data_IF_236420857441
#
_entry.id   IF_236420857441
#
_cell.length_a   1.000
_cell.length_b   1.000
_cell.length_c   1.000
_cell.angle_alpha   90.00
_cell.angle_beta   90.00
_cell.angle_gamma   90.00
#
_symmetry.space_group_name_H-M   'P 1'
#
loop_
_entity.id
_entity.type
_entity.pdbx_description
1 polymer ?
#
# COMPACT_ATOMS: atom_id res chain seq x y z
N UNK A 1 -10.84 -11.96 0.61
CA UNK A 1 -9.51 -11.61 1.50
C UNK A 1 -8.74 -13.41 1.96
N UNK A 2 -7.52 -13.89 1.51
CA UNK A 2 -7.09 -14.86 1.66
C UNK A 2 -7.26 -16.00 3.10
N UNK A 3 -8.20 -16.15 3.81
CA UNK A 3 -8.58 -16.92 5.07
C UNK A 3 -7.09 -17.55 5.93
N UNK A 4 -6.24 -17.71 4.98
CA UNK A 4 -4.88 -17.98 5.73
C UNK A 4 -3.99 -16.99 6.42
N UNK A 5 -3.87 -15.62 5.35
CA UNK A 5 -3.60 -14.68 6.21
C UNK A 5 -4.15 -13.65 7.13
N UNK A 6 -5.39 -13.86 7.27
CA UNK A 6 -6.52 -13.57 8.50
C UNK A 6 -6.14 -14.20 9.64
N UNK A 7 -6.22 -15.85 9.56
CA UNK A 7 -5.43 -16.08 10.72
C UNK A 7 -4.25 -15.88 10.84
N UNK A 8 -3.14 -15.91 10.27
CA UNK A 8 -1.74 -15.37 10.14
C UNK A 8 -1.63 -14.23 11.57
N UNK A 9 -2.63 -12.73 10.68
CA UNK A 9 -2.64 -12.04 11.31
C UNK A 9 -2.73 -11.93 12.49
N UNK A 10 -4.08 -12.11 12.87
CA UNK A 10 -4.19 -12.55 14.14
C UNK A 10 -3.47 -13.30 15.21
N UNK A 11 -2.46 -13.93 14.80
CA UNK A 11 -1.22 -14.83 15.73
C UNK A 11 -0.56 -13.12 15.92
N UNK A 12 -0.38 -12.76 15.15
CA UNK A 12 1.19 -11.99 15.25
C UNK A 12 1.08 -10.57 15.24
N UNK A 13 -0.04 -9.76 15.87
CA UNK A 13 -0.74 -8.48 16.29
C UNK A 13 -1.95 -7.66 15.56
N UNK A 14 -1.62 -7.09 16.03
CA UNK A 14 -2.48 -5.89 15.51
C UNK A 14 -1.97 -4.58 15.12
N UNK A 15 -2.58 -3.90 14.19
CA UNK A 15 -2.34 -2.36 13.94
C UNK A 15 -2.44 -1.50 15.28
N UNK A 16 -1.18 -0.27 15.20
CA UNK A 16 -1.80 0.25 16.30
C UNK A 16 -2.89 1.74 15.71
N UNK A 17 -3.36 2.58 16.67
CA UNK A 17 -4.02 2.93 16.46
C UNK A 17 -3.66 4.07 15.33
N UNK A 18 -2.59 4.46 15.46
CA UNK A 18 -2.42 5.52 13.86
C UNK A 18 -2.71 5.28 12.70
N UNK A 19 -2.31 3.97 12.67
CA UNK A 19 -2.14 2.86 11.89
C UNK A 19 -4.11 2.59 11.20
N UNK A 20 -4.60 2.84 12.36
CA UNK A 20 -6.01 1.72 12.32
C UNK A 20 -7.09 3.46 11.76
N UNK A 21 -6.33 4.60 12.21
CA UNK A 21 -7.23 5.64 11.74
C UNK A 21 -6.51 5.94 10.23
N UNK A 22 -5.63 5.68 9.82
CA UNK A 22 -5.15 6.15 8.75
C UNK A 22 -5.45 4.60 7.87
N UNK A 23 -5.41 3.71 7.89
CA UNK A 23 -6.19 2.55 7.64
C UNK A 23 -7.59 2.58 6.84
N UNK A 24 -8.73 3.30 7.94
CA UNK A 24 -9.65 3.90 7.91
C UNK A 24 -10.02 4.99 7.15
N UNK A 25 -9.09 5.77 6.86
CA UNK A 25 -9.21 7.14 5.68
C UNK A 25 -9.10 6.68 4.70
N UNK A 26 -8.02 5.76 4.49
CA UNK A 26 -7.32 4.89 2.86
C UNK A 26 -8.24 3.73 2.45
N UNK A 27 -9.73 3.31 3.58
CA UNK A 27 -10.78 2.56 3.23
C UNK A 27 -11.93 3.74 2.21
N UNK A 28 -11.90 4.45 1.84
CA UNK A 28 -12.38 5.46 1.51
C UNK A 28 -12.46 4.83 -0.10
N UNK A 29 -13.56 4.45 -0.96
CA UNK A 29 -13.63 4.19 -2.33
C UNK A 29 -13.31 5.58 -3.14
N UNK A 30 -14.39 6.69 -2.78
CA UNK A 30 -14.18 7.89 -3.54
C UNK A 30 -13.03 8.30 -3.16
N UNK A 31 -11.96 8.24 -2.58
CA UNK A 31 -11.06 9.19 -2.24
C UNK A 31 -10.09 8.06 -3.58
N UNK A 32 -9.83 7.03 -3.45
CA UNK A 32 -9.53 5.57 -4.16
C UNK A 32 -9.79 6.35 -5.58
N UNK A 33 -10.53 6.36 -5.94
CA UNK A 33 -10.95 6.46 -7.43
C UNK A 33 -10.48 8.51 -7.65
N UNK A 34 -10.34 9.12 -6.97
CA UNK A 34 -10.63 10.45 -7.24
C UNK A 34 -8.21 10.44 -7.13
N UNK A 35 -8.13 9.50 -6.59
CA UNK A 35 -6.31 9.22 -6.40
C UNK A 35 -5.82 8.78 -8.18
N UNK A 36 -6.74 7.79 -8.30
CA UNK A 36 -7.18 6.96 -9.27
C UNK A 36 -6.99 7.59 -11.02
N UNK A 37 -7.94 8.72 -10.80
CA UNK A 37 -8.24 9.47 -12.14
C UNK A 37 -6.69 10.52 -12.19
N UNK A 38 -6.64 11.32 -11.16
CA UNK A 38 -5.45 12.38 -11.02
C UNK A 38 -4.28 11.67 -11.55
N UNK A 39 -4.00 10.13 -10.98
CA UNK A 39 -2.91 9.27 -11.74
C UNK A 39 -2.72 8.57 -12.75
N UNK A 40 -4.21 8.88 -13.87
CA UNK A 40 -4.33 8.32 -14.90
C UNK A 40 -4.20 9.95 -15.92
N UNK A 41 -4.42 10.57 -15.65
CA UNK A 41 -4.34 12.03 -16.62
C UNK A 41 -3.47 12.95 -16.57
N UNK A 42 -2.45 12.29 -15.11
CA UNK A 42 -0.56 12.92 -15.49
C UNK A 42 0.13 12.19 -16.99
N UNK A 43 -0.27 11.69 -17.63
CA UNK A 43 0.09 12.11 -19.20
C UNK A 43 -0.51 11.15 -20.02
N UNK A 44 -0.95 11.56 -21.22
CA UNK A 44 -1.49 11.58 -22.31
C UNK A 44 -1.33 9.43 -22.79
N UNK A 45 -0.44 9.29 -22.09
CA UNK A 45 -0.29 7.62 -22.64
C UNK A 45 -0.30 6.97 -21.26
N UNK A 46 -0.31 7.28 -19.56
CA UNK A 46 -0.77 7.02 -18.50
C UNK A 46 -2.09 5.43 -18.76
N UNK A 47 -2.83 5.18 -18.74
CA UNK A 47 -3.52 4.27 -18.99
C UNK A 47 -3.31 3.59 -20.30
N UNK A 48 -2.45 3.85 -21.39
CA UNK A 48 -2.33 3.18 -22.37
C UNK A 48 -0.83 2.66 -22.84
N UNK A 49 -0.18 2.94 -21.79
CA UNK A 49 1.32 2.58 -22.08
C UNK A 49 1.68 2.46 -20.84
N UNK A 50 2.76 1.09 -20.36
CA UNK A 50 3.21 1.06 -19.00
C UNK A 50 3.58 -0.23 -18.47
N UNK A 51 4.21 -0.79 -17.80
CA UNK A 51 3.86 -2.09 -16.81
C UNK A 51 2.79 -2.15 -16.21
N UNK A 52 1.86 -3.46 -15.86
CA UNK A 52 0.91 -3.68 -15.29
C UNK A 52 1.26 -3.03 -13.63
N UNK A 53 0.33 -1.96 -13.54
CA UNK A 53 0.33 -1.19 -12.36
C UNK A 53 0.10 -1.86 -11.19
N UNK A 54 1.13 -1.32 -10.29
CA UNK A 54 0.66 -2.32 -8.88
C UNK A 54 -0.96 -1.25 -8.28
N UNK A 55 -1.50 -1.39 -7.59
CA UNK A 55 -3.08 -0.82 -7.55
C UNK A 55 -2.65 0.16 -6.68
N UNK A 56 -3.48 1.24 -7.18
CA UNK A 56 -3.23 2.53 -6.65
C UNK A 56 -3.15 2.89 -5.48
N UNK A 57 -4.50 1.88 -4.45
CA UNK A 57 -4.34 1.80 -2.96
C UNK A 57 -3.39 1.10 -2.23
N UNK A 58 -2.65 0.31 -2.93
CA UNK A 58 -1.42 -0.27 -2.55
C UNK A 58 -0.32 0.50 -2.48
N UNK A 59 -0.22 1.69 -3.69
CA UNK A 59 0.78 2.64 -3.68
C UNK A 59 0.68 3.47 -2.56
N UNK A 60 -0.37 4.27 -2.52
CA UNK A 60 -1.11 4.84 -1.31
C UNK A 60 -0.38 4.37 -0.26
N UNK A 61 -0.99 3.77 -0.02
CA UNK A 61 -0.92 3.10 1.72
C UNK A 61 0.57 2.70 1.95
N UNK A 62 1.23 2.50 1.25
CA UNK A 62 3.04 1.89 1.30
C UNK A 62 3.32 3.69 1.48
N UNK A 63 2.87 4.96 0.66
CA UNK A 63 3.55 6.06 0.94
C UNK A 63 2.97 6.45 2.19
N UNK A 64 1.80 6.59 2.66
CA UNK A 64 1.25 7.20 4.39
C UNK A 64 2.39 5.96 5.23
N UNK A 65 2.79 4.69 5.38
CA UNK A 65 3.23 4.01 6.30
C UNK A 65 4.71 4.80 6.12
N UNK A 66 4.99 5.29 5.19
CA UNK A 66 6.59 5.55 4.48
C UNK A 66 6.80 7.53 5.74
N UNK A 67 5.33 8.04 5.14
CA UNK A 67 5.54 9.16 5.92
C UNK A 67 5.29 9.01 7.31
N UNK A 68 4.29 7.95 8.04
CA UNK A 68 3.95 7.88 9.37
C UNK A 68 4.95 7.62 10.07
N UNK A 69 5.81 6.94 9.24
CA UNK A 69 7.15 6.26 10.08
C UNK A 69 8.43 6.83 9.73
N UNK A 70 8.40 7.89 9.22
CA UNK A 70 9.79 8.58 8.81
C UNK A 70 10.89 7.57 8.29
N UNK A 71 10.00 6.60 7.39
CA UNK A 71 11.00 5.55 6.29
C UNK A 71 12.04 6.03 5.35
N UNK A 72 13.25 5.40 5.35
CA UNK A 72 13.84 5.46 3.66
C UNK A 72 12.96 4.14 2.81
N UNK A 73 13.11 4.50 1.55
CA UNK A 73 12.19 3.36 0.72
C UNK A 73 12.64 2.27 1.38
N UNK A 74 13.66 1.64 1.12
CA UNK A 74 14.71 0.14 1.68
C UNK A 74 13.82 0.23 3.08
N UNK A 75 14.11 0.80 4.04
CA UNK A 75 13.79 0.25 5.27
C UNK A 75 11.98 0.78 5.08
N UNK A 76 11.35 0.87 4.39
CA UNK A 76 9.71 1.03 3.53
C UNK A 76 9.78 -0.63 3.26
N UNK A 77 10.51 -1.08 2.24
CA UNK A 77 10.16 -2.51 1.53
C UNK A 77 10.68 -3.75 2.82
N UNK A 78 11.83 -2.98 3.30
CA UNK A 78 12.36 -4.74 4.52
C UNK A 78 11.14 -4.31 5.60
N UNK A 79 10.34 -3.32 6.12
CA UNK A 79 9.89 -3.54 7.13
C UNK A 79 8.13 -4.11 6.12
N UNK A 80 7.84 -4.21 5.40
CA UNK A 80 6.82 -4.33 5.16
C UNK A 80 6.93 -5.97 4.52
N UNK A 81 7.99 -6.22 4.16
CA UNK A 81 8.49 -7.80 3.94
C UNK A 81 8.24 -8.24 5.06
N UNK A 82 8.90 -8.31 6.47
CA UNK A 82 9.19 -8.76 7.64
C UNK A 82 8.02 -8.68 8.14
N UNK A 83 6.63 -7.98 7.97
CA UNK A 83 5.56 -7.65 8.99
C UNK A 83 4.42 -8.19 8.43
N UNK A 84 3.49 -9.14 8.79
CA UNK A 84 2.46 -9.57 8.69
C UNK A 84 1.02 -8.11 8.33
N UNK A 85 1.44 -7.44 9.53
CA UNK A 85 0.37 -6.20 10.06
C UNK A 85 0.64 -5.04 8.91
N UNK A 86 1.60 -4.67 8.57
CA UNK A 86 2.37 -4.03 7.70
C UNK A 86 2.08 -4.14 6.64
N UNK A 87 2.28 -5.69 5.95
CA UNK A 87 1.13 -6.28 4.65
C UNK A 87 -0.17 -5.85 4.37
N UNK A 88 -0.70 -6.08 5.72
CA UNK A 88 -2.30 -5.84 5.98
C UNK A 88 -2.75 -5.00 5.80
N UNK A 89 -2.05 -3.50 6.23
CA UNK A 89 -1.96 -2.22 6.23
C UNK A 89 -2.09 -1.73 4.60
N UNK A 90 -0.60 -2.06 4.08
CA UNK A 90 -0.79 -1.96 2.68
C UNK A 90 -1.28 -2.46 1.42
N UNK A 91 -2.02 -3.47 1.98
CA UNK A 91 -3.41 -4.54 1.31
C UNK A 91 -2.20 -5.31 0.83
N UNK A 92 -1.10 -5.47 0.47
CA UNK A 92 -0.68 -7.08 -0.01
C UNK A 92 -0.31 -7.79 0.23
N UNK A 93 -1.05 -8.32 1.27
CA UNK A 93 -1.33 -9.83 1.71
C UNK A 93 -0.25 -10.91 1.29
N UNK A 94 -0.41 -12.23 0.52
CA UNK A 94 1.24 -13.00 0.32
C UNK A 94 1.52 -12.25 -1.21
N UNK A 95 1.46 -11.25 -1.76
CA UNK A 95 1.68 -10.87 -3.26
C UNK A 95 2.95 -10.18 -3.15
N UNK A 96 3.77 -9.76 -4.74
CA UNK A 96 5.49 -9.61 -4.51
C UNK A 96 5.06 -8.30 -4.26
N UNK A 97 6.20 -7.36 -3.17
CA UNK A 97 6.21 -6.20 -2.66
C UNK A 97 6.32 -5.14 -4.21
N UNK A 98 5.92 -4.55 -4.66
CA UNK A 98 6.33 -3.16 -5.17
C UNK A 98 7.72 -2.85 -5.24
N UNK A 99 8.60 -2.88 -6.81
CA UNK A 99 9.75 -2.48 -6.84
C UNK A 99 10.02 -1.26 -6.69
N UNK A 100 11.26 -0.67 -5.86
CA UNK A 100 11.37 1.17 -5.66
C UNK A 100 11.38 1.90 -6.15
N UNK A 101 11.50 1.51 -7.80
CA UNK A 101 10.95 2.61 -8.50
C UNK A 101 9.47 3.10 -9.06
N UNK A 102 8.81 2.39 -8.38
CA UNK A 102 7.48 2.42 -8.30
C UNK A 102 6.81 3.27 -7.06
N UNK A 103 7.57 3.14 -6.15
CA UNK A 103 7.59 4.38 -5.22
C UNK A 103 8.08 5.72 -4.91
N UNK A 104 8.99 5.80 -5.88
CA UNK A 104 9.89 6.86 -5.98
C UNK A 104 9.14 7.67 -6.92
N UNK A 105 8.13 7.39 -7.80
CA UNK A 105 7.91 8.19 -8.98
C UNK A 105 6.81 9.39 -9.11
#
# INVERSE_FOLDING_TARGET
MDRKFSTLVQLTGQMDAEMVEIDRLLDDKKLMELVETDLSERSPHSTKTGRNSIPVEVILRMIALKHLRYLSYEKLLKNVNESLVLRQFCRIYFHSLPSKSTLIR
#
